data_IF_336807120768
#
_entry.id   IF_336807120768
#
_cell.length_a   1.000
_cell.length_b   1.000
_cell.length_c   1.000
_cell.angle_alpha   90.00
_cell.angle_beta   90.00
_cell.angle_gamma   90.00
#
_symmetry.space_group_name_H-M   'P 1'
#
loop_
_entity.id
_entity.type
_entity.pdbx_description
1 polymer ?
#
# COMPACT_ATOMS: atom_id res chain seq x y z
N UNK A 1 -7.76 -13.74 20.49
CA UNK A 1 -6.46 -14.10 20.11
C UNK A 1 -6.30 -12.62 19.35
N UNK A 2 -5.04 -11.61 20.00
CA UNK A 2 -4.97 -10.74 19.39
C UNK A 2 -3.94 -10.74 18.17
N UNK A 3 -3.72 -10.18 17.10
CA UNK A 3 -3.52 -9.84 15.93
C UNK A 3 -2.23 -10.31 16.06
N UNK A 4 -1.33 -9.72 16.83
CA UNK A 4 0.24 -10.16 17.70
C UNK A 4 0.19 -11.85 17.33
N UNK A 5 -0.23 -12.55 18.11
CA UNK A 5 -0.49 -13.72 18.53
C UNK A 5 -0.47 -15.01 17.14
N UNK A 6 -1.68 -14.13 16.34
CA UNK A 6 -1.58 -14.83 15.09
C UNK A 6 -0.23 -14.72 14.11
N UNK A 7 0.57 -13.78 14.03
CA UNK A 7 1.59 -13.02 13.09
C UNK A 7 2.51 -14.32 13.78
N UNK A 8 2.56 -14.14 14.66
CA UNK A 8 3.64 -14.86 15.72
C UNK A 8 4.05 -16.21 15.04
N UNK A 9 2.41 -16.57 15.42
CA UNK A 9 2.47 -18.04 14.66
C UNK A 9 2.99 -18.14 12.74
N UNK A 10 2.90 -17.07 12.33
CA UNK A 10 3.04 -17.39 10.89
C UNK A 10 4.78 -16.80 10.60
N UNK A 11 5.16 -16.58 11.43
CA UNK A 11 6.59 -15.68 11.50
C UNK A 11 7.02 -16.91 11.68
N UNK A 12 7.03 -17.70 12.91
CA UNK A 12 7.15 -18.79 13.33
C UNK A 12 7.83 -20.01 12.57
N UNK A 13 6.75 -19.75 11.74
CA UNK A 13 6.39 -21.19 10.49
C UNK A 13 7.31 -20.46 9.45
N UNK A 14 7.21 -19.27 9.34
CA UNK A 14 7.99 -19.34 8.23
C UNK A 14 9.05 -17.90 7.81
N UNK A 15 10.62 -18.42 8.69
CA UNK A 15 11.21 -17.04 9.15
C UNK A 15 11.37 -16.33 7.89
N UNK A 16 11.50 -17.21 6.80
CA UNK A 16 11.68 -15.92 5.63
C UNK A 16 10.86 -15.10 5.14
N UNK A 17 9.43 -15.02 6.02
CA UNK A 17 8.76 -13.95 5.73
C UNK A 17 8.86 -12.78 6.99
N UNK A 18 9.84 -13.16 7.94
CA UNK A 18 10.15 -11.93 8.54
C UNK A 18 10.34 -10.49 8.11
N UNK A 19 11.41 -10.70 7.43
CA UNK A 19 11.91 -9.59 7.09
C UNK A 19 11.29 -8.93 6.06
N UNK A 20 10.07 -9.74 5.12
CA UNK A 20 9.29 -8.95 4.67
C UNK A 20 7.79 -7.88 5.04
N UNK A 21 7.96 -8.38 6.26
CA UNK A 21 7.03 -8.29 7.04
C UNK A 21 7.27 -6.77 8.09
N UNK A 22 8.53 -7.31 8.53
CA UNK A 22 9.47 -5.59 8.79
C UNK A 22 8.90 -4.76 7.77
N UNK A 23 9.55 -4.85 6.63
CA UNK A 23 9.84 -3.66 5.68
C UNK A 23 8.06 -3.53 5.40
N UNK A 24 7.34 -3.81 5.55
CA UNK A 24 6.19 -4.02 5.68
C UNK A 24 5.40 -3.12 6.50
N UNK A 25 5.70 -3.13 7.54
CA UNK A 25 5.28 -2.52 9.26
C UNK A 25 5.91 -1.37 9.24
N UNK A 26 6.90 -1.12 8.53
CA UNK A 26 8.43 -0.02 8.13
C UNK A 26 7.28 0.87 7.72
N UNK A 27 6.73 0.43 6.69
CA UNK A 27 6.55 1.08 5.75
C UNK A 27 4.72 1.67 6.20
N UNK A 28 4.45 0.62 6.72
CA UNK A 28 3.07 1.03 6.99
C UNK A 28 2.76 2.04 8.47
N UNK A 29 3.84 2.10 9.13
CA UNK A 29 4.22 2.45 10.42
C UNK A 29 4.78 4.53 10.01
N UNK A 30 5.24 4.37 8.47
CA UNK A 30 5.84 5.79 7.81
C UNK A 30 4.72 6.26 7.63
N UNK A 31 3.51 5.63 6.18
CA UNK A 31 2.09 6.01 6.39
C UNK A 31 1.84 6.71 7.48
N UNK A 32 1.99 5.98 8.75
CA UNK A 32 0.94 6.86 9.93
C UNK A 32 1.32 7.69 10.40
N UNK A 33 3.21 8.14 10.25
CA UNK A 33 3.62 9.37 10.70
C UNK A 33 5.00 9.86 9.56
N UNK A 34 4.99 11.01 9.05
CA UNK A 34 5.60 12.24 8.74
C UNK A 34 6.58 11.75 7.60
N UNK A 35 5.87 12.36 6.82
CA UNK A 35 6.54 12.48 5.29
C UNK A 35 8.34 12.22 5.12
N UNK A 36 8.62 12.72 5.80
CA UNK A 36 10.39 12.22 5.94
C UNK A 36 10.75 11.17 6.00
N UNK A 37 9.63 10.23 6.91
CA UNK A 37 10.26 8.58 7.10
C UNK A 37 9.81 7.95 6.43
N UNK A 38 8.82 8.32 5.41
CA UNK A 38 8.57 7.33 4.02
C UNK A 38 9.77 7.87 3.03
N UNK A 39 10.17 8.96 2.63
CA UNK A 39 10.94 9.27 2.24
C UNK A 39 12.33 8.73 2.21
N UNK A 40 12.92 8.50 3.44
CA UNK A 40 13.85 7.75 3.89
C UNK A 40 13.63 6.28 3.84
N UNK A 41 12.88 5.49 4.30
CA UNK A 41 12.59 3.88 4.07
C UNK A 41 12.81 4.00 2.73
N UNK A 42 11.85 4.39 1.58
CA UNK A 42 11.53 4.84 0.17
C UNK A 42 13.62 4.67 -0.10
N UNK A 43 13.84 5.50 0.07
CA UNK A 43 15.42 5.93 -0.72
C UNK A 43 16.38 5.09 -0.46
N UNK A 44 16.33 4.21 1.02
CA UNK A 44 17.16 3.49 1.84
C UNK A 44 16.92 2.08 1.38
N UNK A 45 15.89 1.49 0.60
CA UNK A 45 15.52 0.59 0.40
C UNK A 45 16.52 -0.14 -0.70
N UNK A 46 16.95 -1.33 0.24
CA UNK A 46 17.52 -2.63 -0.97
C UNK A 46 17.09 -3.40 -1.63
N UNK A 47 17.55 -3.46 -2.77
CA UNK A 47 17.01 -4.40 -3.65
C UNK A 47 16.95 -5.81 -3.34
N UNK A 48 15.90 -6.67 -3.13
CA UNK A 48 15.96 -8.30 -2.57
C UNK A 48 15.94 -9.11 -3.71
N UNK A 49 15.61 -8.92 -4.87
CA UNK A 49 14.94 -9.78 -6.15
C UNK A 49 13.95 -10.30 -5.73
N UNK A 50 12.88 -9.74 -5.24
CA UNK A 50 11.75 -9.94 -4.96
C UNK A 50 10.66 -9.29 -5.58
N UNK A 51 9.31 -9.56 -5.39
CA UNK A 51 7.99 -8.46 -5.48
C UNK A 51 8.09 -7.56 -5.34
N UNK A 52 8.77 -7.17 -4.00
CA UNK A 52 8.99 -6.18 -3.64
C UNK A 52 9.67 -5.12 -4.06
N UNK A 53 10.72 -5.07 -4.81
CA UNK A 53 11.56 -4.66 -5.63
C UNK A 53 10.59 -3.75 -6.84
N UNK A 54 9.36 -4.34 -7.54
CA UNK A 54 8.70 -3.61 -8.23
C UNK A 54 7.66 -2.60 -7.74
N UNK A 55 7.16 -3.38 -6.50
CA UNK A 55 6.55 -2.43 -5.67
C UNK A 55 7.17 -1.24 -5.54
N UNK A 56 8.27 -0.98 -5.01
CA UNK A 56 9.31 0.04 -4.13
C UNK A 56 9.59 1.18 -5.20
N UNK A 57 9.88 0.57 -6.63
CA UNK A 57 9.93 1.08 -7.70
C UNK A 57 8.68 1.61 -8.38
N UNK A 58 7.88 1.43 -8.26
CA UNK A 58 6.56 2.21 -8.34
C UNK A 58 6.64 2.92 -7.40
N UNK A 59 6.42 2.86 -6.10
CA UNK A 59 6.22 4.25 -5.28
C UNK A 59 7.25 5.01 -5.02
N UNK A 60 8.46 5.05 -5.91
CA UNK A 60 9.45 5.92 -6.17
C UNK A 60 9.35 6.65 -7.54
N UNK A 61 8.72 6.11 -8.41
CA UNK A 61 8.04 6.93 -9.72
C UNK A 61 6.62 7.53 -9.83
N UNK A 62 6.05 7.48 -8.38
CA UNK A 62 4.89 8.24 -8.08
C UNK A 62 5.00 8.95 -6.96
N UNK A 63 6.31 9.32 -6.20
CA UNK A 63 6.79 9.75 -4.97
C UNK A 63 6.07 11.06 -4.92
N UNK A 64 5.41 12.27 -5.66
CA UNK A 64 4.84 13.28 -5.40
C UNK A 64 3.17 13.02 -4.59
N UNK A 65 2.70 11.79 -5.78
CA UNK A 65 1.19 11.57 -5.20
C UNK A 65 1.02 10.26 -4.34
N UNK A 66 2.18 9.61 -3.57
CA UNK A 66 2.55 9.22 -2.14
C UNK A 66 2.96 10.00 -1.29
N UNK A 67 3.63 11.01 -1.51
CA UNK A 67 3.87 11.85 -0.58
C UNK A 67 2.54 12.63 0.09
N UNK A 68 1.71 13.26 -1.03
CA UNK A 68 0.37 14.02 -0.77
C UNK A 68 -0.85 12.90 -0.57
N UNK A 69 -0.48 12.02 -0.56
CA UNK A 69 -1.35 10.59 -0.12
C UNK A 69 -1.51 10.80 1.22
N UNK A 70 -0.39 10.71 2.28
CA UNK A 70 0.43 10.77 3.70
C UNK A 70 0.11 12.11 4.20
N UNK A 71 0.39 13.33 3.48
CA UNK A 71 0.31 14.56 3.75
C UNK A 71 -1.12 14.87 4.10
N UNK A 72 -1.77 14.39 3.49
CA UNK A 72 -3.30 15.26 3.23
C UNK A 72 -4.62 13.59 3.59
N UNK A 73 -5.44 14.25 4.14
CA UNK A 73 -6.57 13.20 4.23
C UNK A 73 -7.56 12.77 2.87
N UNK A 74 -7.36 14.04 2.12
CA UNK A 74 -8.11 13.85 1.06
C UNK A 74 -7.80 13.34 -0.39
N UNK A 75 -8.11 12.32 -1.07
CA UNK A 75 -7.46 11.67 -2.08
C UNK A 75 -8.94 11.11 -3.16
N UNK A 76 -9.13 11.14 -4.41
CA UNK A 76 -9.89 11.23 -5.80
C UNK A 76 -10.34 9.70 -5.52
N UNK A 77 -10.20 9.06 -4.52
CA UNK A 77 -10.50 7.49 -4.45
C UNK A 77 -11.81 7.37 -4.41
N UNK A 78 -12.72 7.86 -3.25
CA UNK A 78 -13.91 7.80 -3.39
C UNK A 78 -14.94 8.34 -4.68
N UNK A 79 -14.38 9.36 -4.94
CA UNK A 79 -15.16 9.76 -6.11
C UNK A 79 -14.89 8.99 -7.34
N UNK A 80 -13.76 8.59 -7.67
CA UNK A 80 -13.60 7.57 -8.38
C UNK A 80 -13.85 6.53 -8.29
N UNK A 81 -14.58 5.97 -6.97
CA UNK A 81 -15.39 5.37 -6.99
C UNK A 81 -16.80 5.17 -6.82
N UNK A 82 -17.02 6.34 -6.62
CA UNK A 82 -18.64 6.53 -7.24
C UNK A 82 -18.74 7.12 -9.41
N UNK A 83 -17.74 7.14 -9.40
CA UNK A 83 -17.56 7.16 -10.98
C UNK A 83 -17.42 5.54 -11.29
N UNK A 84 -17.23 4.62 -10.75
CA UNK A 84 -17.09 3.66 -11.56
C UNK A 84 -18.44 3.04 -11.22
N UNK A 85 -18.97 2.82 -9.92
CA UNK A 85 -20.52 2.95 -9.75
C UNK A 85 -21.36 3.11 -10.95
N UNK A 86 -21.58 4.27 -10.78
CA UNK A 86 -22.32 5.14 -12.06
C UNK A 86 -22.14 4.79 -13.17
N UNK A 87 -20.51 4.18 -13.67
CA UNK A 87 -20.31 3.68 -15.28
C UNK A 87 -20.99 2.03 -15.41
N UNK A 88 -21.29 1.50 -14.41
CA UNK A 88 -21.43 0.19 -13.89
C UNK A 88 -23.07 0.12 -14.38
N UNK A 89 -23.67 1.02 -13.32
CA UNK A 89 -24.74 0.84 -13.68
C UNK A 89 -25.69 1.33 -15.07
N UNK A 90 -24.87 2.37 -15.99
CA UNK A 90 -25.17 2.71 -16.97
C UNK A 90 -25.01 1.31 -18.07
N UNK A 91 -23.93 0.67 -17.87
CA UNK A 91 -23.59 -0.42 -18.74
C UNK A 91 -24.84 -1.82 -18.56
N UNK A 92 -25.11 -1.82 -17.29
CA UNK A 92 -26.08 -3.11 -16.96
C UNK A 92 -27.73 -2.42 -17.27
N UNK A 93 -27.76 -1.17 -17.07
CA UNK A 93 -28.97 -0.89 -18.02
C UNK A 93 -29.36 -0.50 -19.25
N UNK A 94 -28.16 -0.47 -20.27
CA UNK A 94 -27.67 -0.28 -21.29
C UNK A 94 -28.12 -1.82 -21.78
N UNK A 95 -27.28 -3.04 -21.33
CA UNK A 95 -27.84 -4.63 -21.63
C UNK A 95 -28.81 -5.35 -21.65
N UNK A 96 -29.97 -4.74 -21.03
CA UNK A 96 -30.88 -4.82 -20.59
C UNK A 96 -32.48 -4.00 -21.28
N UNK A 97 -31.72 -3.59 -22.08
CA UNK A 97 -32.92 -3.07 -23.12
C UNK A 97 -32.53 -3.52 -24.79
#
# INVERSE_FOLDING_TARGET
MTQQNALDLIVKNHPQFEKVYDAYQDVFNALKKKRERLIDVLENYRRSGQNMDTAISTLKKNMTAVLNSVEYDFSNGPVEGINRRIKSLKRIALIRS
#
